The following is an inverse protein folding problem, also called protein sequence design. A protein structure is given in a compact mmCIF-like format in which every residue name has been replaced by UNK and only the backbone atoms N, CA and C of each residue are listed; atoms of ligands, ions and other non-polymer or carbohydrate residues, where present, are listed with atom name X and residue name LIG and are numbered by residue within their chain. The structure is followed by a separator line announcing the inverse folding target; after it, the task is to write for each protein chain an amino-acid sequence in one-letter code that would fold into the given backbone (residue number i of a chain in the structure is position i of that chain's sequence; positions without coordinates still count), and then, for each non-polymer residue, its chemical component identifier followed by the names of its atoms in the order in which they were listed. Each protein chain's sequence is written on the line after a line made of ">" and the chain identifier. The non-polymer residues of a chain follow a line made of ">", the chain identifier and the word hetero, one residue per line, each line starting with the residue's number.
data_IF_063068877771
#
_entry.id   IF_063068877771
#
_cell.length_a   1.000
_cell.length_b   1.000
_cell.length_c   1.000
_cell.angle_alpha   90.00
_cell.angle_beta   90.00
_cell.angle_gamma   90.00
#
_symmetry.space_group_name_H-M   'P 1'
#
loop_
_entity.id
_entity.type
_entity.pdbx_description
1 polymer ?
#
# COMPACT_ATOMS: atom_id res chain seq x y z
N UNK A 1 -13.12 -22.69 -45.13
CA UNK A 1 -13.30 -22.39 -43.69
C UNK A 1 -12.92 -21.77 -43.19
N UNK A 2 -12.31 -20.71 -42.30
CA UNK A 2 -11.27 -20.11 -41.59
C UNK A 2 -10.95 -21.33 -40.33
N UNK A 3 -9.99 -21.67 -39.90
CA UNK A 3 -10.01 -22.49 -38.83
C UNK A 3 -9.95 -21.85 -37.76
N UNK A 4 -10.38 -22.79 -36.54
CA UNK A 4 -10.70 -22.39 -35.30
C UNK A 4 -9.18 -21.68 -34.80
N UNK A 5 -8.20 -21.94 -35.26
CA UNK A 5 -6.56 -21.51 -34.90
C UNK A 5 -7.12 -19.28 -35.40
N UNK A 6 -7.34 -19.24 -36.61
CA UNK A 6 -7.27 -17.94 -37.23
C UNK A 6 -8.60 -17.14 -36.55
N UNK A 7 -9.40 -17.64 -36.02
CA UNK A 7 -10.63 -17.02 -35.56
C UNK A 7 -10.00 -16.78 -34.34
N UNK A 8 -9.40 -17.11 -33.46
CA UNK A 8 -8.74 -16.73 -32.13
C UNK A 8 -8.13 -15.61 -32.32
N UNK A 9 -6.82 -15.85 -33.38
CA UNK A 9 -5.94 -14.57 -33.68
C UNK A 9 -6.56 -13.69 -34.12
N UNK A 10 -7.29 -13.78 -34.95
CA UNK A 10 -8.56 -12.12 -34.59
C UNK A 10 -9.14 -11.72 -33.74
N UNK A 11 -9.34 -12.74 -32.35
CA UNK A 11 -10.08 -12.36 -31.17
C UNK A 11 -8.89 -11.54 -30.07
N UNK A 12 -7.58 -12.00 -30.63
CA UNK A 12 -6.54 -11.30 -29.95
C UNK A 12 -6.04 -10.27 -30.06
N UNK A 13 -6.01 -10.25 -31.84
CA UNK A 13 -5.56 -8.81 -32.65
C UNK A 13 -6.98 -7.75 -31.67
N UNK A 14 -8.09 -8.08 -31.92
CA UNK A 14 -9.64 -7.36 -31.41
C UNK A 14 -9.25 -6.34 -30.07
N UNK A 15 -9.16 -7.57 -28.69
CA UNK A 15 -8.60 -7.20 -27.42
C UNK A 15 -7.45 -6.00 -27.23
N UNK A 16 -6.11 -6.86 -28.07
CA UNK A 16 -5.40 -5.91 -28.03
C UNK A 16 -5.59 -4.29 -28.32
N UNK A 17 -6.13 -4.51 -29.77
CA UNK A 17 -6.10 -3.20 -30.31
C UNK A 17 -7.22 -2.26 -29.50
N UNK A 18 -7.97 -2.94 -28.56
CA UNK A 18 -9.09 -2.34 -27.68
C UNK A 18 -8.13 -1.60 -26.37
N UNK A 19 -7.29 -2.80 -25.97
CA UNK A 19 -6.40 -2.72 -24.99
C UNK A 19 -5.76 -1.04 -25.18
N UNK A 20 -5.03 -1.44 -25.80
CA UNK A 20 -4.04 0.13 -26.83
C UNK A 20 -5.07 1.63 -26.79
N UNK A 21 -5.81 1.67 -27.15
CA UNK A 21 -6.83 2.39 -27.07
C UNK A 21 -7.17 2.76 -25.85
N UNK A 22 -7.85 1.89 -25.06
CA UNK A 22 -7.44 1.80 -23.39
C UNK A 22 -6.44 2.63 -22.41
N UNK A 23 -5.63 2.70 -23.56
CA UNK A 23 -4.03 2.80 -22.76
C UNK A 23 -3.61 4.54 -23.46
N UNK A 24 -4.72 5.13 -24.19
CA UNK A 24 -4.55 6.83 -24.89
C UNK A 24 -3.36 6.60 -25.94
N UNK A 25 -3.69 5.32 -27.00
CA UNK A 25 -2.55 4.73 -28.08
C UNK A 25 -3.64 4.60 -29.33
N UNK A 26 -2.91 4.78 -30.53
CA UNK A 26 -3.67 4.80 -31.82
C UNK A 26 -5.38 5.41 -31.38
N UNK A 27 -5.13 6.37 -31.03
CA UNK A 27 -6.76 7.17 -31.00
C UNK A 27 -7.07 8.07 -32.24
N UNK A 28 -6.17 7.82 -33.18
CA UNK A 28 -6.25 9.10 -34.45
C UNK A 28 -7.67 8.47 -35.39
N UNK A 29 -7.83 7.29 -35.56
CA UNK A 29 -8.78 6.62 -35.88
C UNK A 29 -10.06 6.56 -35.40
N UNK A 30 -9.82 6.69 -33.98
CA UNK A 30 -11.50 6.85 -33.09
C UNK A 30 -12.21 8.07 -33.41
N UNK A 31 -13.63 7.64 -33.67
CA UNK A 31 -14.44 8.57 -33.09
C UNK A 31 -14.71 9.45 -32.24
N UNK A 32 -15.55 11.10 -32.28
CA UNK A 32 -15.84 11.34 -30.95
C UNK A 32 -16.27 10.48 -30.06
N UNK A 33 -17.80 9.42 -30.12
CA UNK A 33 -18.48 8.78 -29.99
C UNK A 33 -17.60 7.68 -29.24
N UNK A 34 -17.02 6.86 -29.61
CA UNK A 34 -15.66 5.96 -29.14
C UNK A 34 -15.04 6.47 -28.18
N UNK A 35 -14.10 7.82 -28.50
CA UNK A 35 -13.40 8.56 -27.51
C UNK A 35 -14.28 8.73 -26.39
N UNK A 36 -15.97 9.39 -26.34
CA UNK A 36 -16.46 9.52 -25.35
C UNK A 36 -16.61 8.28 -24.16
N UNK A 37 -16.99 6.80 -25.40
CA UNK A 37 -16.92 5.75 -24.36
C UNK A 37 -15.51 5.34 -23.96
N UNK A 38 -14.48 5.15 -23.94
CA UNK A 38 -13.29 4.83 -23.45
C UNK A 38 -13.15 6.04 -22.24
N UNK A 39 -12.99 7.51 -22.39
CA UNK A 39 -13.31 8.00 -21.21
C UNK A 39 -14.79 7.73 -20.14
N UNK A 40 -15.46 7.15 -20.23
CA UNK A 40 -16.12 6.91 -19.41
C UNK A 40 -16.21 5.25 -18.85
N UNK A 41 -15.69 4.22 -19.42
CA UNK A 41 -15.14 3.51 -18.95
C UNK A 41 -13.91 3.42 -18.25
N UNK A 42 -12.66 4.15 -18.73
CA UNK A 42 -11.44 4.34 -17.73
C UNK A 42 -12.06 5.39 -16.26
N UNK A 43 -13.03 6.17 -16.46
CA UNK A 43 -13.45 6.86 -15.08
C UNK A 43 -14.14 5.82 -13.75
N UNK A 44 -14.95 5.15 -14.76
CA UNK A 44 -15.82 4.30 -14.09
C UNK A 44 -14.53 2.84 -13.33
N UNK A 45 -13.73 2.53 -13.95
CA UNK A 45 -12.75 1.61 -13.52
C UNK A 45 -11.65 2.18 -12.66
N UNK A 46 -11.30 3.31 -12.88
CA UNK A 46 -10.28 4.13 -12.11
C UNK A 46 -11.41 4.15 -10.57
N UNK A 47 -12.35 4.88 -10.44
CA UNK A 47 -12.93 5.81 -9.18
C UNK A 47 -13.30 4.31 -8.69
N UNK A 48 -13.23 3.24 -9.29
CA UNK A 48 -13.48 1.72 -8.44
C UNK A 48 -12.54 0.88 -7.75
N UNK A 49 -11.57 1.28 -8.79
CA UNK A 49 -9.98 0.93 -7.75
C UNK A 49 -9.49 1.53 -7.07
N UNK A 50 -9.54 2.80 -6.83
CA UNK A 50 -9.29 4.01 -5.71
C UNK A 50 -10.31 3.60 -4.50
N UNK A 51 -11.54 3.22 -5.04
CA UNK A 51 -12.30 2.94 -3.85
C UNK A 51 -11.45 1.53 -3.21
N UNK A 52 -11.50 1.06 -3.98
CA UNK A 52 -11.11 -0.69 -2.99
C UNK A 52 -9.61 -0.18 -2.40
N UNK A 53 -8.62 0.45 -3.05
CA UNK A 53 -7.67 1.01 -2.18
C UNK A 53 -7.89 1.51 -1.03
N UNK A 54 -8.60 2.56 -1.40
CA UNK A 54 -8.74 3.29 -0.12
C UNK A 54 -9.56 2.12 0.84
N UNK A 55 -10.84 1.52 0.71
CA UNK A 55 -10.83 0.79 1.25
C UNK A 55 -9.79 0.00 2.44
N UNK A 56 -9.25 -0.36 1.41
CA UNK A 56 -8.02 -1.58 1.73
C UNK A 56 -6.96 -0.93 3.03
N UNK A 57 -6.42 0.39 2.36
CA UNK A 57 -5.66 0.99 3.14
C UNK A 57 -6.63 1.48 4.29
N UNK A 58 -7.71 1.97 4.52
CA UNK A 58 -8.75 2.03 5.83
C UNK A 58 -8.71 0.71 7.06
N UNK A 59 -8.96 -0.19 6.52
CA UNK A 59 -8.96 -1.29 6.71
C UNK A 59 -7.39 -1.91 7.41
N UNK A 60 -6.52 -1.30 7.23
CA UNK A 60 -5.00 -1.38 7.43
C UNK A 60 -4.77 -0.80 8.88
N UNK A 61 -5.36 0.77 8.70
CA UNK A 61 -5.03 1.89 9.49
C UNK A 61 -5.92 1.04 11.09
N UNK A 62 -6.88 0.49 10.58
CA UNK A 62 -8.04 -0.05 11.68
C UNK A 62 -7.51 -1.16 12.90
N UNK A 63 -6.70 -1.85 11.70
CA UNK A 63 -6.26 -2.97 12.69
C UNK A 63 -4.94 -2.68 13.72
N UNK A 64 -4.30 -1.39 13.16
CA UNK A 64 -2.92 -1.07 13.67
C UNK A 64 -3.43 0.12 14.73
N UNK A 65 -4.39 0.48 14.59
CA UNK A 65 -4.93 1.26 15.69
C UNK A 65 -5.06 0.09 16.89
N UNK A 66 -5.90 -1.03 16.33
CA UNK A 66 -6.31 -1.61 17.52
C UNK A 66 -5.57 -2.39 18.06
N UNK A 67 -4.34 -2.45 17.11
CA UNK A 67 -3.04 -3.72 17.67
C UNK A 67 -2.37 -2.17 18.81
N UNK A 68 -2.10 -1.01 18.59
CA UNK A 68 -1.60 -0.08 19.25
C UNK A 68 -2.64 -0.21 20.61
N UNK A 69 -3.62 0.16 20.54
CA UNK A 69 -4.30 0.04 21.57
C UNK A 69 -4.21 -1.35 22.84
N UNK A 70 -3.96 -2.21 22.28
CA UNK A 70 -3.85 -3.52 22.83
C UNK A 70 -2.20 -3.46 23.59
N UNK A 71 -1.26 -3.49 22.87
CA UNK A 71 0.20 -2.96 23.12
C UNK A 71 -0.04 -1.95 23.59
N UNK A 72 -0.46 -0.86 24.19
CA UNK A 72 -0.51 0.33 25.07
C UNK A 72 -0.78 -0.41 26.53
N UNK A 73 -2.23 -0.96 26.68
CA UNK A 73 -2.92 -1.73 27.44
C UNK A 73 -2.20 -2.77 28.40
N UNK A 74 -1.29 -3.99 27.39
CA UNK A 74 -0.11 -4.43 27.94
C UNK A 74 0.60 -3.61 28.81
N UNK A 75 1.41 -2.60 27.69
CA UNK A 75 2.56 -1.61 28.48
C UNK A 75 2.36 -0.94 29.99
N UNK A 76 1.19 -1.07 30.00
CA UNK A 76 0.98 -0.13 31.25
C UNK A 76 0.73 -1.37 31.89
N UNK A 77 0.15 -2.84 31.70
CA UNK A 77 0.06 -3.51 33.07
C UNK A 77 1.20 -3.89 33.43
N UNK A 78 2.08 -4.17 32.39
CA UNK A 78 3.49 -4.35 32.78
C UNK A 78 4.24 -3.50 33.56
N UNK A 79 4.23 -2.21 33.45
CA UNK A 79 4.31 -1.15 34.18
C UNK A 79 3.86 -0.74 35.31
N UNK A 80 2.81 -1.62 35.69
CA UNK A 80 1.97 -1.62 36.98
C UNK A 80 2.78 -2.81 38.11
N UNK A 81 2.87 -3.89 37.22
CA UNK A 81 3.54 -5.19 37.59
C UNK A 81 4.50 -5.17 38.38
N UNK A 82 5.45 -4.66 37.28
CA UNK A 82 7.47 -3.95 37.64
C UNK A 82 7.38 -2.45 38.86
N UNK A 83 6.40 -1.94 39.06
CA UNK A 83 6.64 -1.28 40.05
C UNK A 83 5.95 -2.00 41.29
N UNK A 84 5.11 -3.39 41.29
CA UNK A 84 5.12 -4.07 42.44
C UNK A 84 6.38 -4.71 42.42
N UNK A 85 7.23 -5.49 41.62
CA UNK A 85 7.91 -6.05 42.02
C UNK A 85 9.52 -5.03 42.57
N UNK A 86 9.01 -4.13 42.27
CA UNK A 86 10.58 -2.71 42.70
C UNK A 86 9.73 -2.28 43.50
N UNK A 87 9.30 -2.39 44.16
CA UNK A 87 9.38 -1.69 45.71
C UNK A 87 11.05 -1.45 46.46
N UNK A 88 10.84 -0.09 46.25
CA UNK A 88 12.62 -0.03 46.51
C UNK A 88 12.48 -0.07 48.28
N UNK A 89 13.44 -1.00 48.85
CA UNK A 89 13.98 -1.21 49.94
C UNK A 89 15.08 -0.02 49.70
N UNK A 90 14.79 1.11 50.33
CA UNK A 90 16.34 2.12 50.83
C UNK A 90 17.25 2.31 50.11
N UNK A 91 17.30 3.83 49.71
CA UNK A 91 18.20 4.42 49.09
C UNK A 91 19.09 4.52 48.22
N UNK A 92 20.42 5.41 48.00
CA UNK A 92 19.79 6.42 47.29
C UNK A 92 20.16 6.80 46.30
N UNK A 93 20.10 7.88 45.32
CA UNK A 93 20.54 8.75 44.37
C UNK A 93 21.91 7.63 43.39
N UNK A 94 22.15 6.99 42.30
CA UNK A 94 23.69 6.96 41.71
C UNK A 94 23.31 6.97 40.57
N UNK A 95 23.80 8.04 39.78
CA UNK A 95 24.35 8.26 38.36
C UNK A 95 24.13 7.87 37.10
N UNK A 96 23.73 8.08 36.02
CA UNK A 96 23.70 8.13 34.86
C UNK A 96 24.99 6.96 34.01
N UNK A 97 25.08 6.02 33.59
CA UNK A 97 26.12 5.45 32.67
C UNK A 97 25.31 5.61 31.22
N UNK A 98 25.16 6.37 30.17
CA UNK A 98 25.04 5.55 28.72
C UNK A 98 25.83 4.71 28.53
N UNK A 99 25.55 3.34 28.12
CA UNK A 99 26.61 2.63 27.17
C UNK A 99 25.96 1.81 27.00
N UNK A 100 25.59 2.13 25.26
CA UNK A 100 25.31 1.49 24.34
C UNK A 100 24.63 0.21 24.03
N UNK A 101 23.33 -0.14 23.38
CA UNK A 101 22.86 -1.29 22.63
C UNK A 101 22.13 -0.35 21.36
N UNK A 102 22.69 0.32 20.80
CA UNK A 102 22.61 0.42 19.02
C UNK A 102 21.77 -0.82 18.82
N UNK A 103 21.63 -1.50 18.44
CA UNK A 103 20.61 -2.46 17.14
C UNK A 103 20.85 -1.75 16.01
N UNK A 104 21.57 -1.97 15.09
CA UNK A 104 21.51 -1.76 13.99
C UNK A 104 20.92 -1.83 13.07
N UNK A 105 19.61 -1.07 12.64
CA UNK A 105 18.75 -1.41 11.53
C UNK A 105 18.92 -0.63 10.59
N UNK A 106 19.56 -2.06 9.87
CA UNK A 106 19.98 -1.44 8.04
C UNK A 106 18.41 -1.02 7.43
N UNK A 107 18.15 -0.15 7.23
CA UNK A 107 16.99 0.76 6.61
C UNK A 107 18.16 0.76 4.83
N UNK A 108 17.56 -0.04 4.47
CA UNK A 108 17.63 0.37 2.68
C UNK A 108 16.94 1.32 2.53
N UNK A 109 17.15 2.51 2.66
CA UNK A 109 16.97 3.92 1.80
C UNK A 109 17.78 3.88 0.63
N UNK A 110 16.89 3.82 -0.56
CA UNK A 110 17.38 3.76 -2.07
C UNK A 110 17.69 5.92 -2.41
N UNK A 111 18.86 6.05 -1.48
CA UNK A 111 18.86 7.36 -2.10
C UNK A 111 19.28 7.57 -3.72
N UNK A 112 18.04 8.27 -3.78
CA UNK A 112 17.55 8.81 -5.33
C UNK A 112 18.35 10.42 -5.00
N UNK A 113 19.73 10.28 -5.74
CA UNK A 113 20.20 11.77 -6.10
C UNK A 113 20.02 12.25 -7.52
N UNK A 114 18.67 12.63 -7.81
CA UNK A 114 18.04 12.47 -9.17
C UNK A 114 19.09 12.70 -10.54
N UNK A 115 18.44 13.57 -11.25
CA UNK A 115 18.61 13.97 -12.48
C UNK A 115 17.19 14.18 -13.61
N UNK A 116 17.17 15.72 -13.77
CA UNK A 116 16.31 15.96 -14.99
C UNK A 116 15.59 15.32 -16.15
#
# INVERSE_FOLDING_TARGET
>A
MKSQSETLAMEIDTVEAYTRKMQGKNLESCSLQELHGLEMQMEKSLSSIRLQKQKKLMDKISQLQQQEKILSEENALLLDQGKVQHAPIGAPAREMNQNQHVQDIDVDTELVIGRR
#
